data_IF_460729424438
#
_entry.id   IF_460729424438
#
_cell.length_a   1.000
_cell.length_b   1.000
_cell.length_c   1.000
_cell.angle_alpha   90.00
_cell.angle_beta   90.00
_cell.angle_gamma   90.00
#
_symmetry.space_group_name_H-M   'P 1'
#
loop_
_entity.id
_entity.type
_entity.pdbx_description
1 polymer ?
#
# COMPACT_ATOMS: atom_id res chain seq x y z
N UNK A 1 -15.14 -3.58 25.75
CA UNK A 1 -14.15 -3.96 25.04
C UNK A 1 -12.32 -4.11 25.53
N UNK A 2 -11.59 -4.92 24.87
CA UNK A 2 -10.29 -5.28 25.17
C UNK A 2 -9.09 -4.21 25.01
N UNK A 3 -8.40 -4.24 25.64
CA UNK A 3 -7.11 -3.12 25.04
C UNK A 3 -5.97 -3.79 25.46
N UNK A 4 -4.77 -3.31 24.83
CA UNK A 4 -3.16 -4.19 24.84
C UNK A 4 -2.72 -2.86 26.25
N UNK A 5 -2.56 -3.31 26.95
CA UNK A 5 -1.42 -2.61 28.05
C UNK A 5 -0.12 -2.31 27.64
N UNK A 6 -0.02 -1.43 26.33
CA UNK A 6 1.40 -1.18 26.12
C UNK A 6 1.54 0.04 26.49
N UNK A 7 2.87 1.44 27.38
CA UNK A 7 2.84 2.28 27.83
C UNK A 7 3.33 2.82 26.47
N UNK A 8 2.94 4.19 26.00
CA UNK A 8 3.38 4.73 25.24
C UNK A 8 3.53 6.08 25.59
N UNK A 9 4.38 7.13 25.06
CA UNK A 9 4.20 8.16 25.31
C UNK A 9 2.79 9.36 25.37
N UNK A 10 3.01 10.16 26.74
CA UNK A 10 1.35 10.62 27.71
C UNK A 10 0.77 11.20 26.73
N UNK A 11 1.41 12.25 25.83
CA UNK A 11 0.32 12.33 24.94
C UNK A 11 -0.97 11.56 24.04
N UNK A 12 -0.08 10.19 23.59
CA UNK A 12 -0.62 9.24 22.79
C UNK A 12 -1.57 8.00 23.45
N UNK A 13 -1.02 8.42 25.35
CA UNK A 13 -2.36 7.54 25.86
C UNK A 13 -3.47 8.28 26.04
N UNK A 14 -3.12 9.64 26.61
CA UNK A 14 -4.43 10.70 26.02
C UNK A 14 -5.47 10.64 25.46
N UNK A 15 -4.50 10.65 24.06
CA UNK A 15 -5.52 10.38 22.78
C UNK A 15 -6.15 9.05 22.90
N UNK A 16 -5.53 8.06 23.34
CA UNK A 16 -5.92 6.78 23.07
C UNK A 16 -7.17 6.98 24.33
N UNK A 17 -7.06 6.97 25.43
CA UNK A 17 -7.72 7.06 26.34
C UNK A 17 -8.99 8.27 25.87
N UNK A 18 -9.36 9.22 25.13
CA UNK A 18 -10.33 10.21 24.49
C UNK A 18 -10.91 9.22 23.79
N UNK A 19 -10.21 8.56 22.93
CA UNK A 19 -10.85 7.83 21.65
C UNK A 19 -11.96 7.02 21.99
N UNK A 20 -11.49 6.34 23.16
CA UNK A 20 -12.14 4.84 24.16
C UNK A 20 -13.46 5.45 24.72
N UNK A 21 -13.54 6.40 25.38
CA UNK A 21 -14.23 7.27 25.83
C UNK A 21 -15.36 7.70 25.22
N UNK A 22 -14.97 8.15 23.91
CA UNK A 22 -15.66 8.28 23.10
C UNK A 22 -16.79 7.82 22.48
N UNK A 23 -15.95 6.51 22.29
CA UNK A 23 -16.67 5.16 22.04
C UNK A 23 -17.59 4.52 22.53
N UNK A 24 -17.16 4.64 23.76
CA UNK A 24 -18.10 4.03 24.71
C UNK A 24 -19.37 4.77 25.19
N UNK A 25 -19.18 6.15 25.13
CA UNK A 25 -20.17 7.15 25.29
C UNK A 25 -21.36 7.14 23.61
N UNK A 26 -20.83 6.46 22.53
CA UNK A 26 -21.37 6.39 21.07
C UNK A 26 -23.01 6.14 21.08
N UNK A 27 -24.23 6.75 21.11
CA UNK A 27 -25.53 5.83 20.72
C UNK A 27 -25.85 5.49 19.52
N UNK A 28 -25.59 6.60 18.82
CA UNK A 28 -26.20 6.60 17.25
C UNK A 28 -24.86 6.95 16.09
N UNK A 29 -25.12 6.72 14.97
CA UNK A 29 -23.92 6.64 13.82
C UNK A 29 -25.01 7.29 12.76
N UNK A 30 -24.52 7.92 11.96
CA UNK A 30 -24.84 8.68 10.48
C UNK A 30 -23.27 8.28 8.95
N UNK A 31 -24.06 7.32 8.17
CA UNK A 31 -22.97 7.80 7.27
C UNK A 31 -23.73 8.27 6.17
N UNK A 32 -22.64 9.93 5.35
CA UNK A 32 -22.80 10.65 4.70
C UNK A 32 -21.68 10.29 3.67
N UNK A 33 -21.87 9.65 2.37
CA UNK A 33 -20.78 9.54 1.45
C UNK A 33 -19.73 8.91 1.88
N UNK A 34 -18.41 9.19 1.95
CA UNK A 34 -17.41 8.80 2.56
C UNK A 34 -17.31 8.93 4.46
N UNK A 35 -18.34 9.54 4.85
CA UNK A 35 -18.11 10.03 6.26
C UNK A 35 -18.75 9.30 7.19
N UNK A 36 -18.28 8.57 8.39
CA UNK A 36 -19.25 8.35 9.20
C UNK A 36 -18.98 9.08 10.38
N UNK A 37 -20.37 9.32 11.00
CA UNK A 37 -19.73 10.26 12.25
C UNK A 37 -20.51 9.35 13.52
N UNK A 38 -20.03 8.85 14.52
CA UNK A 38 -20.68 8.97 15.59
C UNK A 38 -20.90 9.47 16.98
N UNK A 39 -22.28 9.61 17.08
CA UNK A 39 -22.98 10.34 18.17
C UNK A 39 -23.12 9.95 19.54
N UNK A 40 -23.60 10.78 20.16
CA UNK A 40 -23.99 10.70 21.89
C UNK A 40 -25.70 10.54 21.46
N UNK A 41 -26.35 10.05 22.77
CA UNK A 41 -27.62 9.90 22.82
C UNK A 41 -28.34 11.60 22.37
N UNK A 42 -27.40 12.76 22.74
CA UNK A 42 -27.50 13.99 22.66
C UNK A 42 -27.69 14.58 21.09
N UNK A 43 -27.43 13.34 20.45
CA UNK A 43 -26.45 14.10 18.69
C UNK A 43 -25.63 14.40 18.81
N UNK A 44 -25.31 15.44 19.33
CA UNK A 44 -23.60 15.57 19.36
C UNK A 44 -22.71 14.44 18.55
N UNK A 45 -21.91 14.54 17.75
CA UNK A 45 -20.47 14.40 17.18
C UNK A 45 -19.72 14.10 17.86
N UNK A 46 -18.87 12.63 18.63
CA UNK A 46 -18.11 12.20 19.13
C UNK A 46 -16.84 12.53 18.50
N UNK A 47 -17.04 11.26 17.43
CA UNK A 47 -15.88 10.77 16.21
C UNK A 47 -16.67 10.94 14.94
N UNK A 48 -15.59 11.43 14.00
CA UNK A 48 -15.54 11.60 12.50
C UNK A 48 -14.65 10.69 11.99
N UNK A 49 -14.84 10.22 10.96
CA UNK A 49 -13.87 9.05 10.48
C UNK A 49 -14.66 8.99 8.56
N UNK A 50 -13.48 9.05 7.87
CA UNK A 50 -13.44 9.30 6.83
C UNK A 50 -12.97 8.10 6.21
N UNK A 51 -13.07 7.76 5.04
CA UNK A 51 -13.07 6.70 4.44
C UNK A 51 -11.67 6.79 4.07
N UNK A 52 -10.59 5.92 4.12
CA UNK A 52 -9.25 6.40 3.26
C UNK A 52 -9.30 5.63 1.52
N UNK A 53 -9.09 6.54 0.86
CA UNK A 53 -9.09 6.27 -0.77
C UNK A 53 -8.45 5.27 -1.03
N UNK A 54 -9.36 4.49 -1.44
CA UNK A 54 -8.89 3.12 -2.63
C UNK A 54 -8.17 3.08 -3.55
N UNK A 55 -8.22 4.47 -4.44
CA UNK A 55 -7.36 4.57 -5.52
C UNK A 55 -5.91 4.88 -5.55
N UNK A 56 -5.78 4.20 -6.41
CA UNK A 56 -4.12 3.65 -6.73
C UNK A 56 -3.44 5.10 -7.77
N UNK A 57 -4.16 5.77 -8.55
CA UNK A 57 -3.60 6.95 -9.28
C UNK A 57 -3.14 8.21 -8.39
N UNK A 58 -2.46 8.83 -8.84
CA UNK A 58 -1.91 9.48 -8.22
C UNK A 58 -0.78 9.19 -6.66
N UNK A 59 -0.50 8.34 -6.84
CA UNK A 59 0.20 7.39 -5.54
C UNK A 59 1.56 6.79 -5.88
N UNK A 60 2.68 6.87 -4.66
CA UNK A 60 3.76 7.32 -4.43
C UNK A 60 4.30 5.78 -3.87
N UNK A 61 5.11 4.82 -3.87
CA UNK A 61 5.32 3.71 -3.17
C UNK A 61 7.13 3.05 -3.44
N UNK A 62 6.76 2.46 -2.17
CA UNK A 62 8.85 1.84 -1.76
C UNK A 62 8.39 0.22 -1.88
N UNK A 63 8.65 -0.72 -2.62
CA UNK A 63 8.95 -1.60 -2.47
C UNK A 63 9.43 -2.34 -1.07
N UNK A 64 8.83 -3.45 -0.24
CA UNK A 64 9.56 -3.74 0.71
C UNK A 64 9.87 -5.27 0.82
N UNK A 65 9.06 -6.20 0.05
CA UNK A 65 9.00 -7.40 -0.16
C UNK A 65 9.01 -7.54 -2.22
N UNK A 66 9.14 -8.39 -2.48
CA UNK A 66 9.48 -8.69 -3.94
C UNK A 66 9.41 -10.50 -3.74
N UNK A 67 8.09 -11.02 -4.96
CA UNK A 67 8.60 -12.82 -5.19
C UNK A 67 9.55 -12.98 -6.25
N UNK A 68 10.32 -13.84 -5.27
CA UNK A 68 11.44 -14.32 -6.77
C UNK A 68 10.99 -15.20 -7.68
N UNK A 69 9.62 -15.49 -7.94
CA UNK A 69 9.20 -16.01 -9.40
C UNK A 69 9.05 -17.52 -8.94
N UNK A 70 9.60 -17.69 -7.48
CA UNK A 70 9.79 -19.46 -7.04
C UNK A 70 8.86 -19.56 -5.62
N UNK A 71 7.67 -18.64 -5.94
CA UNK A 71 6.59 -18.83 -4.74
C UNK A 71 7.01 -18.26 -3.73
N UNK A 72 7.99 -17.36 -3.16
CA UNK A 72 8.44 -16.39 -2.14
C UNK A 72 8.50 -15.81 -2.30
N UNK A 73 8.23 -14.37 -0.90
CA UNK A 73 8.52 -13.04 -0.91
C UNK A 73 9.78 -13.21 -0.12
N UNK A 74 10.32 -12.49 -0.80
CA UNK A 74 11.93 -12.11 -0.31
C UNK A 74 11.94 -10.64 -0.20
N UNK A 75 12.68 -10.11 0.98
CA UNK A 75 13.23 -8.73 1.72
C UNK A 75 14.20 -8.32 0.15
N UNK A 76 13.91 -6.79 0.01
CA UNK A 76 14.87 -6.15 -0.93
C UNK A 76 16.54 -6.18 -0.39
N UNK A 77 17.77 -6.29 -1.92
CA UNK A 77 18.76 -6.59 -1.42
C UNK A 77 19.59 -5.07 -0.88
N UNK A 78 20.23 -5.08 0.23
CA UNK A 78 20.96 -3.82 0.63
C UNK A 78 21.24 -3.17 -0.34
N UNK A 79 21.13 -2.09 0.05
CA UNK A 79 21.45 -0.73 -0.96
C UNK A 79 20.95 -0.52 -2.30
N UNK A 80 19.16 -1.37 -2.22
CA UNK A 80 18.69 -1.02 -3.69
C UNK A 80 17.60 -0.67 -3.19
N UNK A 81 17.03 0.64 -4.24
CA UNK A 81 15.55 1.08 -3.79
C UNK A 81 14.60 0.79 -4.77
N UNK A 82 13.43 0.07 -4.47
CA UNK A 82 12.59 -0.04 -5.59
C UNK A 82 11.21 0.67 -4.87
N UNK A 83 10.97 1.34 -6.25
CA UNK A 83 9.97 1.78 -6.62
C UNK A 83 8.77 2.10 -7.09
N UNK A 84 7.33 2.28 -6.90
CA UNK A 84 6.22 2.63 -7.72
C UNK A 84 5.41 3.50 -7.97
N UNK A 85 5.88 4.75 -8.93
CA UNK A 85 4.75 6.12 -8.91
C UNK A 85 3.75 5.67 -10.17
N UNK A 86 2.62 5.43 -9.24
CA UNK A 86 0.85 5.68 -9.78
C UNK A 86 0.86 6.75 -10.67
N UNK A 87 0.58 6.94 -11.77
CA UNK A 87 0.16 8.77 -12.51
C UNK A 87 -0.86 8.24 -12.44
N UNK A 88 -1.80 9.56 -12.33
CA UNK A 88 -2.98 9.91 -12.67
C UNK A 88 -3.31 9.74 -14.56
N UNK A 89 -2.60 9.80 -15.25
CA UNK A 89 -2.59 9.54 -16.63
C UNK A 89 -2.40 7.84 -16.98
N UNK A 90 -2.43 7.23 -15.61
CA UNK A 90 -2.19 5.75 -16.00
C UNK A 90 -1.20 5.58 -16.56
N UNK A 91 -0.22 5.82 -16.40
CA UNK A 91 1.32 5.45 -16.35
C UNK A 91 1.88 4.99 -15.34
N UNK A 92 2.40 3.70 -14.55
CA UNK A 92 3.24 3.53 -13.88
C UNK A 92 5.08 4.01 -14.00
N UNK A 93 5.48 3.90 -13.22
CA UNK A 93 7.70 4.35 -13.32
C UNK A 93 7.82 4.34 -12.23
N UNK A 94 8.69 3.84 -11.74
CA UNK A 94 9.73 3.94 -11.11
C UNK A 94 11.15 3.52 -11.31
N UNK A 95 11.92 2.64 -10.07
CA UNK A 95 13.42 2.37 -10.33
C UNK A 95 13.08 0.90 -9.80
N UNK A 96 13.38 0.02 -10.79
CA UNK A 96 13.44 -1.65 -10.29
C UNK A 96 14.52 -1.99 -9.38
N UNK A 97 15.35 -1.07 -8.98
CA UNK A 97 16.87 -1.13 -8.26
C UNK A 97 18.13 -1.20 -8.75
N UNK A 98 17.96 -1.35 -10.44
CA UNK A 98 18.91 -1.00 -11.16
C UNK A 98 18.97 -0.27 -12.20
N UNK A 99 17.79 -0.32 -13.20
CA UNK A 99 16.74 0.48 -14.50
C UNK A 99 15.90 0.93 -13.69
N UNK A 100 15.34 2.04 -14.29
CA UNK A 100 13.96 2.61 -14.95
C UNK A 100 13.18 2.06 -15.37
N UNK A 101 12.06 2.07 -15.08
CA UNK A 101 11.28 1.71 -15.57
C UNK A 101 9.56 2.36 -16.11
N UNK A 102 8.68 2.17 -17.21
CA UNK A 102 7.27 2.83 -17.68
C UNK A 102 6.92 1.55 -17.90
N UNK A 103 5.43 1.73 -17.95
CA UNK A 103 3.99 1.72 -18.80
C UNK A 103 3.16 1.69 -18.39
N UNK A 104 1.97 1.17 -19.27
CA UNK A 104 0.58 1.65 -18.44
C UNK A 104 0.17 0.69 -17.70
N UNK A 105 -0.91 1.30 -16.57
CA UNK A 105 -1.85 0.53 -15.84
C UNK A 105 -3.15 1.14 -15.93
N UNK A 106 -3.54 0.33 -15.65
CA UNK A 106 -5.64 0.10 -15.94
C UNK A 106 -5.83 -0.29 -14.59
N UNK A 107 -6.66 0.16 -13.64
CA UNK A 107 -7.78 -0.65 -12.31
C UNK A 107 -9.03 -0.10 -12.60
N UNK A 108 -9.94 -1.87 -12.20
CA UNK A 108 -11.24 -1.45 -11.81
C UNK A 108 -11.78 -2.13 -10.87
N UNK A 109 -12.15 -1.01 -9.85
CA UNK A 109 -12.53 -1.76 -8.86
C UNK A 109 -11.42 -2.14 -7.66
N UNK A 110 -10.94 -3.22 -7.66
CA UNK A 110 -9.70 -4.06 -7.22
C UNK A 110 -9.18 -4.53 -7.64
N UNK A 111 -9.46 -4.91 -8.88
CA UNK A 111 -8.39 -4.87 -9.95
C UNK A 111 -7.50 -4.54 -11.20
N UNK A 112 -5.96 -4.64 -11.41
CA UNK A 112 -5.30 -3.83 -11.42
C UNK A 112 -4.35 -5.04 -12.96
N UNK A 113 -4.21 -4.02 -13.81
CA UNK A 113 -3.72 -4.43 -15.09
C UNK A 113 -2.09 -3.64 -15.32
N UNK A 114 -1.17 -4.63 -15.35
CA UNK A 114 0.17 -3.84 -15.30
C UNK A 114 0.86 -3.83 -16.63
N UNK A 115 1.38 -3.47 -17.77
CA UNK A 115 2.56 -3.37 -18.46
C UNK A 115 1.44 -3.65 -19.81
N UNK A 116 2.29 -3.68 -21.35
CA UNK A 116 3.88 -4.37 -20.81
C UNK A 116 4.81 -3.32 -20.44
N UNK A 117 5.60 -3.10 -19.68
CA UNK A 117 6.87 -2.37 -18.83
C UNK A 117 7.97 -2.58 -19.86
N UNK A 118 8.33 -1.12 -19.97
CA UNK A 118 9.94 -0.91 -21.29
C UNK A 118 10.94 -0.69 -19.55
N UNK A 119 12.09 -0.80 -19.83
CA UNK A 119 13.29 -0.39 -18.88
C UNK A 119 14.18 0.21 -19.54
N UNK A 120 15.06 0.58 -19.41
CA UNK A 120 16.54 0.59 -19.17
C UNK A 120 17.27 -0.38 -19.35
N UNK A 121 18.67 0.00 -19.87
CA UNK A 121 19.40 -1.34 -20.35
C UNK A 121 20.58 -1.10 -19.66
N UNK A 122 21.33 -0.49 -18.27
CA UNK A 122 21.89 -0.14 -17.73
C UNK A 122 22.45 -2.21 -17.17
N UNK A 123 24.15 -1.79 -16.99
CA UNK A 123 24.57 -3.20 -16.75
C UNK A 123 25.05 -2.92 -15.06
N UNK A 124 24.13 -3.47 -14.20
CA UNK A 124 24.47 -2.85 -12.96
C UNK A 124 24.97 -4.32 -12.59
N UNK A 125 25.71 -4.65 -11.81
CA UNK A 125 27.08 -5.60 -11.73
C UNK A 125 26.93 -5.48 -9.95
N UNK A 126 26.73 -4.43 -9.28
CA UNK A 126 26.53 -4.40 -7.42
C UNK A 126 25.31 -3.94 -7.10
N UNK A 127 24.76 -3.77 -6.40
CA UNK A 127 25.22 -5.27 -5.56
C UNK A 127 24.62 -6.32 -6.37
N UNK A 128 25.61 -7.22 -5.99
CA UNK A 128 25.17 -9.05 -6.31
C UNK A 128 23.85 -9.48 -6.64
N UNK A 129 23.48 -9.81 -7.52
CA UNK A 129 21.93 -10.14 -7.83
C UNK A 129 20.52 -9.11 -8.37
N UNK A 130 21.24 -7.58 -7.87
CA UNK A 130 20.29 -6.91 -8.49
C UNK A 130 19.57 -6.69 -9.67
N UNK A 131 20.30 -7.46 -10.68
CA UNK A 131 20.02 -7.60 -11.89
C UNK A 131 18.60 -8.55 -12.29
N UNK A 132 18.64 -9.76 -11.10
CA UNK A 132 17.71 -10.80 -10.87
C UNK A 132 16.30 -9.94 -10.08
N UNK A 133 16.94 -9.48 -8.92
CA UNK A 133 15.79 -8.68 -8.18
C UNK A 133 14.96 -8.62 -9.03
N UNK A 134 15.68 -7.56 -10.07
CA UNK A 134 14.87 -6.41 -11.15
C UNK A 134 13.92 -6.91 -11.68
N UNK A 135 14.49 -8.18 -12.64
CA UNK A 135 13.90 -9.13 -13.28
C UNK A 135 12.68 -9.57 -12.63
N UNK A 136 12.67 -9.93 -11.47
CA UNK A 136 11.22 -10.70 -10.85
C UNK A 136 10.57 -9.46 -10.08
N UNK A 137 11.08 -8.13 -9.94
CA UNK A 137 9.74 -6.98 -9.49
C UNK A 137 9.43 -6.93 -10.65
N UNK A 138 9.76 -6.53 -12.04
CA UNK A 138 9.09 -6.26 -12.91
C UNK A 138 8.09 -7.63 -13.80
N UNK A 139 8.56 -8.61 -13.51
CA UNK A 139 7.64 -9.97 -13.78
C UNK A 139 6.60 -9.75 -13.12
N UNK A 140 6.67 -9.47 -11.48
CA UNK A 140 6.00 -9.70 -10.28
C UNK A 140 5.00 -8.53 -10.68
N UNK A 141 5.02 -7.55 -11.34
CA UNK A 141 4.11 -6.24 -11.80
C UNK A 141 3.24 -6.67 -12.35
N UNK A 142 3.82 -7.26 -13.46
CA UNK A 142 3.17 -7.74 -15.07
C UNK A 142 2.05 -8.80 -14.44
N UNK A 143 2.30 -9.68 -13.71
CA UNK A 143 1.59 -11.02 -13.05
C UNK A 143 0.28 -10.35 -11.89
N UNK A 144 0.81 -9.00 -11.64
CA UNK A 144 -0.58 -8.58 -10.76
C UNK A 144 -1.78 -8.32 -11.67
N UNK A 145 -2.90 -9.22 -10.62
CA UNK A 145 -4.20 -8.97 -10.69
C UNK A 145 -4.96 -8.16 -9.97
N UNK A 146 -4.79 -8.17 -8.84
CA UNK A 146 -5.70 -7.58 -7.96
C UNK A 146 -4.55 -6.44 -6.66
N UNK A 147 -5.05 -5.85 -6.39
CA UNK A 147 -4.42 -4.90 -5.22
C UNK A 147 -5.27 -4.67 -3.97
N UNK A 148 -4.63 -4.57 -2.91
CA UNK A 148 -5.16 -4.12 -1.91
C UNK A 148 -4.31 -3.13 -1.28
N UNK A 149 -4.85 -1.76 -0.95
CA UNK A 149 -4.24 -0.67 0.19
C UNK A 149 -5.21 -0.93 1.53
N UNK A 150 -4.43 -0.77 2.35
CA UNK A 150 -4.34 -1.13 3.62
C UNK A 150 -3.84 0.55 4.64
N UNK A 151 -4.33 1.16 4.56
CA UNK A 151 -3.44 2.52 4.99
C UNK A 151 -2.54 2.88 4.08
N UNK A 152 -1.69 3.08 5.01
CA UNK A 152 0.24 2.79 4.07
C UNK A 152 0.74 1.72 3.40
N UNK A 153 0.30 0.72 3.35
CA UNK A 153 0.60 -0.47 2.79
C UNK A 153 -0.15 -0.71 1.32
N UNK A 154 0.63 -1.12 0.31
CA UNK A 154 -0.07 -1.87 -0.54
C UNK A 154 0.66 -3.31 -1.01
N UNK A 155 -0.31 -3.88 -1.40
CA UNK A 155 -0.41 -5.28 -1.55
C UNK A 155 -0.38 -5.65 -3.11
N UNK A 156 -0.06 -6.29 -4.11
CA UNK A 156 -0.11 -6.56 -5.45
C UNK A 156 -0.49 -8.08 -5.12
N UNK A 157 -1.16 -8.75 -5.97
CA UNK A 157 -1.55 -10.13 -5.72
C UNK A 157 -1.56 -10.53 -7.32
N UNK A 158 -1.06 -11.90 -7.61
CA UNK A 158 -1.99 -12.55 -8.91
C UNK A 158 -3.17 -13.04 -8.72
N UNK A 159 -3.35 -14.05 -9.59
CA UNK A 159 -4.73 -14.57 -10.22
C UNK A 159 -5.56 -15.21 -8.80
N UNK A 160 -4.32 -15.84 -8.39
CA UNK A 160 -4.41 -17.08 -7.31
C UNK A 160 -4.30 -16.73 -5.78
N UNK A 161 -4.15 -15.26 -5.83
CA UNK A 161 -3.64 -14.73 -4.60
C UNK A 161 -2.96 -14.47 -3.95
N UNK A 162 -1.68 -15.37 -4.60
CA UNK A 162 -0.53 -14.87 -4.05
C UNK A 162 0.49 -13.75 -4.48
N UNK A 163 1.30 -13.05 -2.95
CA UNK A 163 1.29 -11.82 -3.19
C UNK A 163 2.86 -12.16 -4.24
N UNK A 164 2.68 -11.04 -5.17
CA UNK A 164 3.82 -10.45 -6.09
C UNK A 164 4.85 -9.24 -5.53
N UNK A 165 4.47 -8.39 -5.03
CA UNK A 165 4.48 -7.23 -4.11
C UNK A 165 4.07 -6.19 -3.61
N UNK A 166 4.79 -6.50 -2.17
CA UNK A 166 4.42 -5.55 -1.16
C UNK A 166 5.28 -4.32 -0.98
N UNK A 167 4.45 -2.79 -0.33
CA UNK A 167 4.87 -1.84 -0.61
C UNK A 167 4.51 -0.87 0.63
N UNK A 168 5.16 0.19 1.14
CA UNK A 168 4.89 1.17 1.90
C UNK A 168 4.87 2.32 1.24
N UNK A 169 3.73 3.57 1.50
CA UNK A 169 3.24 4.83 0.76
C UNK A 169 4.76 5.73 1.08
N UNK A 170 5.50 6.20 -0.03
CA UNK A 170 6.17 7.25 0.35
C UNK A 170 5.90 9.18 0.83
#
# INVERSE_FOLDING_TARGET
MGSTMMACEEPVMEQASSFMQALQATATFSVSGETLTLKNDAGQALLVFTAASQELAGTSWQATFVNNGREAMVGLITGTEITADFGEDGTISGSGGCNRYNGPFETEAKQIKIGPLASTMMACIEPEGVAEQEAAYLAALENATVYELRGTNLTLRDGDGAAQVEFVRK
#
